data_IF_022340189004
#
_entry.id   IF_022340189004
#
_cell.length_a   1.000
_cell.length_b   1.000
_cell.length_c   1.000
_cell.angle_alpha   90.00
_cell.angle_beta   90.00
_cell.angle_gamma   90.00
#
_symmetry.space_group_name_H-M   'P 1'
#
loop_
_entity.id
_entity.type
_entity.pdbx_description
1 polymer ?
#
# COMPACT_ATOMS: atom_id res chain seq x y z
N UNK A 1 -28.98 -48.74 15.42
CA UNK A 1 -29.30 -48.28 13.74
C UNK A 1 -29.76 -46.29 13.73
N UNK A 2 -28.68 -45.76 13.32
CA UNK A 2 -27.90 -45.17 12.28
C UNK A 2 -28.57 -44.14 11.10
N UNK A 3 -27.96 -42.82 11.74
CA UNK A 3 -27.88 -42.29 10.11
C UNK A 3 -29.55 -41.40 9.75
N UNK A 4 -29.15 -40.03 9.46
CA UNK A 4 -28.62 -39.16 9.43
C UNK A 4 -28.54 -37.49 9.18
N UNK A 5 -28.19 -36.47 9.69
CA UNK A 5 -28.48 -34.98 9.13
C UNK A 5 -27.87 -34.67 7.35
N UNK A 6 -28.90 -33.98 7.22
CA UNK A 6 -28.98 -33.45 6.03
C UNK A 6 -29.20 -31.72 6.00
N UNK A 7 -27.81 -30.71 7.12
CA UNK A 7 -27.92 -29.42 6.62
C UNK A 7 -27.44 -29.16 5.44
N UNK A 8 -28.27 -28.52 4.54
CA UNK A 8 -28.15 -27.78 3.27
C UNK A 8 -27.52 -26.67 3.62
N UNK A 9 -26.24 -26.63 3.88
CA UNK A 9 -25.22 -25.12 3.77
C UNK A 9 -25.46 -24.40 2.34
N UNK A 10 -25.89 -23.33 2.32
CA UNK A 10 -25.92 -22.75 1.13
C UNK A 10 -24.61 -22.26 0.79
N UNK A 11 -23.53 -22.91 0.21
CA UNK A 11 -22.49 -22.07 -0.41
C UNK A 11 -22.47 -20.62 -1.00
N UNK A 12 -22.85 -19.51 -0.15
CA UNK A 12 -22.83 -18.10 -0.74
C UNK A 12 -21.48 -17.60 -1.49
N UNK A 13 -21.80 -17.70 -2.64
CA UNK A 13 -20.15 -17.20 -3.65
C UNK A 13 -19.73 -15.28 -2.98
N UNK A 14 -18.76 -15.14 -3.48
CA UNK A 14 -18.33 -13.92 -3.04
C UNK A 14 -18.83 -13.00 -3.83
N UNK A 15 -19.05 -11.67 -4.34
CA UNK A 15 -19.37 -10.41 -5.05
C UNK A 15 -17.81 -10.13 -5.67
N UNK A 16 -17.67 -10.01 -6.79
CA UNK A 16 -16.41 -9.28 -7.85
C UNK A 16 -17.09 -8.21 -8.27
N UNK A 17 -16.40 -6.83 -7.70
CA UNK A 17 -16.54 -5.49 -8.52
C UNK A 17 -15.10 -5.79 -9.03
N UNK A 18 -15.77 -4.95 -10.23
CA UNK A 18 -14.82 -4.43 -11.21
C UNK A 18 -14.75 -2.51 -11.28
N UNK A 19 -13.73 -2.03 -11.02
CA UNK A 19 -13.57 -0.65 -11.07
C UNK A 19 -12.61 -0.01 -12.30
N UNK A 20 -13.07 0.64 -13.40
CA UNK A 20 -12.27 1.09 -14.35
C UNK A 20 -11.62 2.82 -13.93
N UNK A 21 -10.80 2.76 -13.69
CA UNK A 21 -10.23 4.05 -13.71
C UNK A 21 -10.04 4.54 -14.98
N UNK A 22 -10.63 5.48 -15.55
CA UNK A 22 -10.84 5.99 -16.88
C UNK A 22 -9.82 6.79 -17.62
N UNK A 23 -8.92 7.86 -16.06
CA UNK A 23 -8.08 8.76 -16.71
C UNK A 23 -6.66 7.41 -17.09
N UNK A 24 -6.59 6.78 -15.71
CA UNK A 24 -5.36 5.99 -16.04
C UNK A 24 -5.40 4.41 -16.81
N UNK A 25 -5.96 4.32 -17.87
CA UNK A 25 -6.69 2.89 -18.38
C UNK A 25 -5.95 1.44 -17.47
N UNK A 26 -6.27 1.25 -16.39
CA UNK A 26 -6.21 0.49 -14.87
C UNK A 26 -7.90 -0.21 -14.88
N UNK A 27 -7.52 -0.98 -14.70
CA UNK A 27 -8.63 -2.33 -13.90
C UNK A 27 -8.52 -3.31 -13.10
N UNK A 28 -8.92 -1.97 -11.98
CA UNK A 28 -9.24 -2.72 -10.44
C UNK A 28 -10.56 -4.35 -10.64
N UNK A 29 -9.83 -4.86 -9.51
CA UNK A 29 -10.63 -6.21 -9.40
C UNK A 29 -10.43 -6.44 -7.95
N UNK A 30 -11.55 -6.45 -7.29
CA UNK A 30 -11.96 -6.95 -6.12
C UNK A 30 -12.41 -7.54 -5.25
N UNK A 31 -12.28 -8.51 -4.86
CA UNK A 31 -13.07 -9.49 -4.54
C UNK A 31 -13.52 -10.02 -2.95
N UNK A 32 -14.57 -9.78 -2.26
CA UNK A 32 -14.94 -9.64 -0.94
C UNK A 32 -15.93 -10.72 -0.31
N UNK A 33 -15.14 -10.78 0.79
CA UNK A 33 -16.28 -11.93 1.48
C UNK A 33 -17.62 -11.47 1.67
N UNK A 34 -18.90 -11.76 0.97
CA UNK A 34 -20.19 -11.56 1.44
C UNK A 34 -20.90 -10.90 2.79
N UNK A 35 -20.32 -11.56 3.67
CA UNK A 35 -20.55 -11.71 4.95
C UNK A 35 -19.82 -10.40 6.00
N UNK A 36 -18.62 -10.74 5.60
CA UNK A 36 -17.81 -9.61 6.68
C UNK A 36 -17.22 -8.84 6.10
N UNK A 37 -17.54 -8.28 4.30
CA UNK A 37 -17.07 -7.63 3.51
C UNK A 37 -15.11 -7.38 3.35
N UNK A 38 -14.90 -8.51 3.69
CA UNK A 38 -13.24 -8.59 3.82
C UNK A 38 -12.94 -8.97 2.55
N UNK A 39 -11.85 -8.58 1.79
CA UNK A 39 -11.08 -8.06 0.94
C UNK A 39 -10.38 -9.53 0.79
N UNK A 40 -10.60 -10.60 0.07
CA UNK A 40 -10.03 -11.76 -0.48
C UNK A 40 -9.50 -11.74 -1.19
N UNK A 41 -9.77 -11.13 -2.52
CA UNK A 41 -8.49 -10.88 -3.82
C UNK A 41 -8.71 -9.37 -4.02
N UNK A 42 -7.24 -8.81 -4.57
CA UNK A 42 -7.06 -7.71 -5.21
C UNK A 42 -6.26 -7.79 -6.41
N UNK A 43 -6.58 -7.17 -7.65
CA UNK A 43 -5.86 -7.37 -8.46
C UNK A 43 -5.39 -5.99 -9.61
N UNK A 44 -4.50 -5.73 -10.01
CA UNK A 44 -4.73 -4.54 -11.04
C UNK A 44 -3.85 -5.32 -11.95
N UNK A 45 -4.14 -4.27 -13.22
CA UNK A 45 -3.96 -4.52 -14.62
C UNK A 45 -3.77 -2.82 -14.87
N UNK A 46 -2.38 -2.88 -15.62
CA UNK A 46 -2.02 -1.09 -15.62
C UNK A 46 -0.60 -1.12 -16.57
N UNK A 47 -0.89 -0.62 -17.60
CA UNK A 47 0.64 -0.30 -19.18
C UNK A 47 0.84 -1.61 -18.83
N UNK A 48 -0.06 -2.87 -19.69
CA UNK A 48 1.05 -4.28 -19.96
C UNK A 48 1.45 -4.96 -18.06
N UNK A 49 1.43 -4.27 -17.13
CA UNK A 49 1.71 -4.83 -15.60
C UNK A 49 0.41 -5.17 -14.59
N UNK A 50 0.48 -6.41 -14.15
CA UNK A 50 -0.29 -7.03 -13.33
C UNK A 50 0.17 -7.29 -11.83
N UNK A 51 -0.45 -6.71 -11.00
CA UNK A 51 -0.57 -6.87 -9.59
C UNK A 51 -1.85 -7.60 -9.83
N UNK A 52 -1.08 -9.12 -8.55
CA UNK A 52 -2.54 -9.89 -7.97
C UNK A 52 -1.90 -10.02 -6.47
N UNK A 53 -3.10 -10.17 -5.18
CA UNK A 53 -2.94 -10.93 -4.25
C UNK A 53 -4.10 -11.49 -3.86
N UNK A 54 -4.15 -12.71 -2.88
CA UNK A 54 -5.15 -13.27 -2.45
C UNK A 54 -4.70 -13.42 -1.38
N UNK A 55 -5.82 -13.71 0.27
CA UNK A 55 -5.68 -14.28 1.12
C UNK A 55 -5.88 -15.88 1.10
N UNK A 56 -5.51 -16.76 2.02
CA UNK A 56 -6.10 -18.14 1.56
C UNK A 56 -6.49 -18.68 3.20
N UNK A 57 -7.34 -19.41 3.24
CA UNK A 57 -8.07 -19.59 3.94
C UNK A 57 -6.89 -20.39 5.34
N UNK A 58 -5.56 -20.19 5.76
CA UNK A 58 -4.69 -20.43 6.39
C UNK A 58 -3.96 -19.37 6.70
N UNK A 59 -4.45 -18.23 6.58
CA UNK A 59 -4.38 -16.65 6.97
C UNK A 59 -2.62 -16.57 6.08
N UNK A 60 -2.32 -17.11 5.20
CA UNK A 60 -1.48 -16.81 4.17
C UNK A 60 -1.75 -16.25 2.97
N UNK A 61 -1.22 -15.58 2.48
CA UNK A 61 -1.38 -14.55 1.63
C UNK A 61 -0.38 -14.90 0.20
N UNK A 62 -0.99 -15.16 -0.81
CA UNK A 62 -0.58 -15.47 -1.92
C UNK A 62 -0.41 -14.34 -2.84
N UNK A 63 0.91 -13.53 -3.58
CA UNK A 63 0.48 -12.57 -4.32
C UNK A 63 1.66 -12.79 -5.54
N UNK A 64 1.63 -11.74 -6.48
CA UNK A 64 2.22 -11.86 -7.68
C UNK A 64 2.10 -10.46 -8.39
N UNK A 65 3.73 -10.26 -9.22
CA UNK A 65 3.53 -9.33 -9.60
C UNK A 65 4.11 -9.47 -11.34
N UNK A 66 3.54 -9.41 -12.09
CA UNK A 66 4.11 -8.98 -13.50
C UNK A 66 4.07 -7.73 -13.58
N UNK A 67 5.61 -7.54 -14.86
CA UNK A 67 5.88 -6.22 -14.97
C UNK A 67 7.39 -5.85 -15.14
N UNK A 68 7.70 -4.43 -14.85
CA UNK A 68 8.92 -3.92 -14.65
C UNK A 68 9.39 -3.67 -13.58
N UNK A 69 10.83 -4.32 -13.09
CA UNK A 69 11.15 -3.47 -12.07
C UNK A 69 11.20 -2.15 -11.95
N UNK A 70 10.64 -1.16 -10.98
CA UNK A 70 10.62 0.06 -10.76
C UNK A 70 11.98 0.74 -10.86
N UNK A 71 12.49 1.39 -11.05
CA UNK A 71 14.17 1.72 -11.35
C UNK A 71 14.24 3.06 -10.09
N UNK A 72 14.83 3.31 -9.48
CA UNK A 72 15.64 4.55 -8.21
C UNK A 72 14.15 5.13 -7.62
N UNK A 73 13.57 6.37 -7.98
CA UNK A 73 13.04 6.83 -7.49
C UNK A 73 11.46 7.17 -8.77
N UNK A 74 11.64 6.62 -9.64
CA UNK A 74 10.17 6.47 -10.39
C UNK A 74 9.11 6.52 -10.02
N UNK A 75 8.64 6.22 -8.88
CA UNK A 75 7.61 5.96 -8.65
C UNK A 75 6.82 6.79 -7.25
N UNK A 76 7.83 7.63 -7.17
CA UNK A 76 7.40 8.80 -5.54
C UNK A 76 6.78 9.59 -6.28
N UNK A 77 6.69 10.31 -7.24
CA UNK A 77 5.10 11.55 -7.40
C UNK A 77 4.50 10.72 -7.26
N UNK A 78 4.46 9.59 -8.07
CA UNK A 78 2.71 8.81 -8.48
C UNK A 78 2.35 8.26 -6.85
N UNK A 79 3.31 7.80 -5.87
CA UNK A 79 3.05 7.64 -4.76
C UNK A 79 2.43 8.87 -3.95
N UNK A 80 2.85 9.93 -4.66
CA UNK A 80 2.65 11.15 -3.46
C UNK A 80 1.15 11.83 -4.23
N UNK A 81 0.89 11.37 -5.07
CA UNK A 81 -0.27 11.93 -5.63
C UNK A 81 -1.47 11.14 -5.38
N UNK A 82 -1.61 9.37 -5.16
CA UNK A 82 -2.26 9.31 -4.41
C UNK A 82 -2.57 9.35 -3.12
N UNK A 83 -1.65 10.03 -2.46
CA UNK A 83 -1.75 10.24 -0.95
C UNK A 83 -2.42 11.53 -1.06
N UNK A 84 -1.90 12.60 -1.90
CA UNK A 84 -2.57 13.80 -1.56
C UNK A 84 -4.21 13.64 -1.67
N UNK A 85 -4.24 12.83 -2.74
CA UNK A 85 -5.49 12.45 -2.89
C UNK A 85 -6.49 12.00 -1.96
N UNK A 86 -5.96 10.82 -0.96
CA UNK A 86 -6.64 10.27 0.07
C UNK A 86 -6.61 11.14 1.30
N UNK A 87 -5.08 12.25 1.46
CA UNK A 87 -5.86 13.42 2.23
C UNK A 87 -6.78 14.05 2.12
N UNK A 88 -6.99 14.49 0.93
CA UNK A 88 -8.10 15.31 0.35
C UNK A 88 -9.47 15.05 0.40
N UNK A 89 -9.32 13.53 0.21
CA UNK A 89 -11.14 12.81 0.62
C UNK A 89 -11.11 12.74 1.67
N UNK A 90 -10.13 12.59 3.08
CA UNK A 90 -10.78 12.87 4.35
C UNK A 90 -10.54 14.04 4.92
N UNK A 91 -10.62 15.21 3.73
CA UNK A 91 -11.02 16.34 4.33
C UNK A 91 -9.96 17.40 4.59
N UNK A 92 -8.81 16.94 4.13
CA UNK A 92 -7.66 18.28 3.59
C UNK A 92 -7.53 19.16 2.26
N UNK A 93 -6.78 20.11 2.33
CA UNK A 93 -6.66 20.60 1.06
C UNK A 93 -5.26 20.76 0.38
N UNK A 94 -4.79 19.97 -0.23
CA UNK A 94 -3.47 20.41 -0.55
C UNK A 94 -3.32 20.21 -2.33
N UNK A 95 -2.73 21.04 -3.02
CA UNK A 95 -2.12 21.07 -4.07
C UNK A 95 -2.04 19.46 -4.95
N UNK A 96 -2.21 19.60 -5.85
CA UNK A 96 -1.30 18.43 -6.80
C UNK A 96 0.38 18.42 -6.35
N UNK A 97 1.14 17.09 -6.05
CA UNK A 97 2.31 17.37 -5.72
C UNK A 97 2.93 17.59 -6.75
N UNK A 98 4.75 18.30 -6.26
CA UNK A 98 5.44 18.39 -7.23
C UNK A 98 6.81 17.73 -6.96
N UNK A 99 7.37 17.31 -7.73
CA UNK A 99 9.14 16.07 -7.12
C UNK A 99 10.02 17.53 -6.90
N UNK A 100 10.54 16.97 -6.31
CA UNK A 100 11.71 17.28 -4.90
C UNK A 100 12.83 16.57 -4.78
N UNK A 101 13.12 15.40 -5.75
CA UNK A 101 14.29 14.49 -5.32
C UNK A 101 15.46 14.92 -5.70
N UNK A 102 15.58 15.52 -7.16
CA UNK A 102 16.66 16.51 -6.84
C UNK A 102 17.63 17.03 -5.76
N UNK A 103 16.61 17.38 -5.09
CA UNK A 103 17.56 18.53 -3.60
C UNK A 103 17.96 17.88 -2.63
N UNK A 104 17.92 16.36 -2.71
CA UNK A 104 18.28 15.64 -1.47
C UNK A 104 18.78 16.02 -0.23
N UNK A 105 17.26 16.71 0.27
CA UNK A 105 16.84 17.12 1.72
C UNK A 105 15.99 16.40 2.34
N UNK A 106 15.81 14.91 1.71
CA UNK A 106 14.93 13.44 2.57
C UNK A 106 13.60 13.95 2.55
N UNK A 107 13.36 14.90 0.89
CA UNK A 107 11.42 14.88 0.53
C UNK A 107 11.56 14.90 -1.00
N UNK A 108 10.80 13.51 -1.28
CA UNK A 108 10.79 13.92 -2.47
C UNK A 108 9.38 14.09 -3.42
N UNK A 109 8.61 14.60 -2.42
CA UNK A 109 7.55 15.58 -3.16
C UNK A 109 7.17 16.79 -2.29
N UNK A 110 6.61 17.83 -2.66
CA UNK A 110 5.88 18.72 -1.97
C UNK A 110 4.74 18.96 -2.25
N UNK A 111 3.27 19.17 -1.59
CA UNK A 111 2.29 19.63 -1.95
C UNK A 111 2.22 20.81 -0.98
N UNK A 112 1.22 21.69 -1.63
CA UNK A 112 0.71 23.52 -0.96
C UNK A 112 -0.65 22.92 -0.56
N UNK A 113 -0.67 23.57 0.38
CA UNK A 113 -1.97 24.33 1.11
C UNK A 113 -2.57 25.06 -0.44
N UNK A 114 -4.13 24.46 -0.52
CA UNK A 114 -4.96 25.81 -1.66
C UNK A 114 -5.03 26.81 -1.27
N UNK A 115 -5.22 27.21 0.06
CA UNK A 115 -5.54 28.15 0.18
C UNK A 115 -4.29 29.41 1.04
N UNK A 116 -3.63 28.08 1.90
CA UNK A 116 -2.52 29.25 1.96
C UNK A 116 -0.68 28.11 1.54
N UNK A 117 0.10 28.94 0.32
CA UNK A 117 0.60 28.48 0.07
C UNK A 117 1.90 28.57 0.49
N UNK A 118 1.90 28.84 1.91
CA UNK A 118 3.08 28.82 2.98
C UNK A 118 3.59 27.64 3.57
N UNK A 119 1.76 27.38 3.29
CA UNK A 119 2.01 25.78 4.46
C UNK A 119 2.49 24.72 3.82
N UNK A 120 3.41 23.91 3.69
CA UNK A 120 3.41 22.93 2.70
C UNK A 120 3.85 21.73 3.68
N UNK A 121 3.13 20.18 2.73
CA UNK A 121 3.23 18.71 3.16
C UNK A 121 4.42 18.57 2.16
N UNK A 122 5.35 17.93 3.08
CA UNK A 122 6.57 17.33 2.59
C UNK A 122 6.34 15.83 2.75
N UNK A 123 6.86 15.25 1.77
CA UNK A 123 6.21 13.67 1.69
C UNK A 123 7.95 13.24 1.06
N UNK A 124 8.74 11.91 2.21
CA UNK A 124 9.14 10.98 1.56
C UNK A 124 8.81 9.58 1.86
N UNK A 125 9.24 8.97 -0.19
CA UNK A 125 8.56 8.23 -0.29
C UNK A 125 9.44 6.82 0.24
N UNK A 126 9.37 5.70 0.22
CA UNK A 126 9.93 4.51 0.55
C UNK A 126 9.03 3.46 0.07
N UNK A 127 9.77 2.34 -0.29
CA UNK A 127 8.81 1.51 -1.08
C UNK A 127 8.58 0.53 0.30
N UNK A 128 7.29 -0.01 0.46
CA UNK A 128 6.76 -1.09 1.45
C UNK A 128 7.35 -2.34 1.45
N UNK A 129 7.53 -3.07 -0.03
CA UNK A 129 8.99 -3.81 -0.34
C UNK A 129 10.19 -3.57 -0.37
N UNK A 130 11.21 -3.32 0.39
CA UNK A 130 12.68 -3.43 -0.05
C UNK A 130 13.09 -4.40 -0.24
N UNK A 131 13.04 -5.38 0.27
CA UNK A 131 13.80 -6.79 -0.36
C UNK A 131 14.73 -6.96 -1.76
N UNK A 132 15.71 -6.80 -2.07
CA UNK A 132 16.69 -6.85 -3.57
C UNK A 132 16.33 -7.98 -4.02
N UNK A 133 16.28 -8.68 -3.21
CA UNK A 133 16.47 -10.28 -4.00
C UNK A 133 14.80 -10.33 -4.90
N UNK A 134 13.53 -9.94 -4.00
CA UNK A 134 12.26 -9.69 -5.18
C UNK A 134 12.57 -8.58 -5.70
N UNK A 135 13.21 -7.63 -6.14
CA UNK A 135 12.91 -6.80 -7.01
C UNK A 135 14.27 -7.45 -8.23
N UNK A 136 15.14 -7.73 -7.66
CA UNK A 136 16.41 -8.15 -8.70
C UNK A 136 15.52 -9.67 -9.44
N UNK A 137 14.86 -10.84 -8.67
CA UNK A 137 13.52 -11.54 -9.38
C UNK A 137 12.72 -11.38 -10.71
N UNK A 138 12.04 -10.16 -10.52
CA UNK A 138 11.45 -9.36 -11.13
C UNK A 138 11.81 -9.02 -12.43
N UNK A 139 12.70 -7.88 -12.03
CA UNK A 139 13.55 -7.56 -13.24
C UNK A 139 13.97 -8.47 -14.10
N UNK A 140 15.04 -9.61 -13.86
CA UNK A 140 15.13 -10.98 -14.55
C UNK A 140 14.32 -11.84 -14.98
N UNK A 141 13.05 -12.10 -14.16
CA UNK A 141 11.95 -13.15 -15.23
C UNK A 141 10.58 -12.40 -15.33
N UNK A 142 10.97 -11.09 -15.38
CA UNK A 142 9.54 -10.18 -15.69
C UNK A 142 8.21 -10.27 -14.74
N UNK A 143 8.45 -11.43 -13.63
CA UNK A 143 7.37 -11.92 -12.86
C UNK A 143 7.88 -12.64 -11.65
N UNK A 144 7.20 -12.48 -10.52
CA UNK A 144 7.22 -13.11 -9.08
C UNK A 144 5.86 -13.13 -9.22
N UNK A 145 5.79 -15.10 -8.02
CA UNK A 145 4.78 -15.29 -7.19
C UNK A 145 5.69 -15.70 -5.75
N UNK A 146 4.81 -15.34 -5.26
CA UNK A 146 5.04 -15.71 -3.21
C UNK A 146 4.03 -15.71 -2.39
N UNK A 147 4.20 -16.85 -1.88
CA UNK A 147 3.26 -16.84 -0.46
C UNK A 147 4.16 -15.89 0.71
N UNK A 148 3.30 -15.46 1.46
CA UNK A 148 3.95 -15.09 2.58
C UNK A 148 2.41 -15.22 3.55
N UNK A 149 3.48 -15.28 4.96
CA UNK A 149 2.60 -15.57 6.55
C UNK A 149 2.17 -13.71 6.31
N UNK A 150 1.05 -13.67 7.35
CA UNK A 150 0.70 -12.28 7.85
C UNK A 150 2.33 -11.64 8.90
N UNK A 151 2.49 -12.61 9.44
CA UNK A 151 3.76 -12.20 10.35
C UNK A 151 5.38 -11.49 9.33
N UNK A 152 5.24 -11.96 8.01
CA UNK A 152 6.34 -12.04 7.26
C UNK A 152 6.12 -10.44 6.80
N UNK A 153 4.73 -10.05 6.31
CA UNK A 153 3.96 -8.98 5.60
C UNK A 153 4.46 -7.83 6.50
N UNK A 154 3.93 -7.93 8.07
CA UNK A 154 4.27 -6.84 9.23
C UNK A 154 5.54 -6.72 9.11
N UNK A 155 6.47 -7.70 9.11
CA UNK A 155 7.98 -7.84 9.23
C UNK A 155 8.39 -6.76 8.09
N UNK A 156 7.71 -6.83 7.21
CA UNK A 156 8.13 -6.47 5.33
C UNK A 156 8.40 -4.25 5.84
N UNK A 157 7.09 -4.39 6.50
CA UNK A 157 5.99 -3.39 6.76
C UNK A 157 7.01 -2.22 7.43
N UNK A 158 7.73 -3.07 8.45
CA UNK A 158 8.59 -2.48 9.25
C UNK A 158 9.79 -2.13 9.15
N UNK A 159 10.43 -2.95 8.29
CA UNK A 159 11.55 -3.08 7.93
C UNK A 159 11.75 -1.42 7.18
N UNK A 160 10.83 -1.69 6.20
CA UNK A 160 10.73 -0.41 4.80
C UNK A 160 10.77 1.37 6.10
N UNK A 161 9.98 1.13 7.15
CA UNK A 161 9.97 2.22 8.16
C UNK A 161 11.60 2.45 8.43
N UNK A 162 12.02 1.13 9.14
CA UNK A 162 13.87 1.44 9.45
C UNK A 162 14.64 1.66 8.84
N UNK A 163 14.26 1.94 7.40
CA UNK A 163 15.48 2.42 6.47
C UNK A 163 15.12 3.98 6.67
N UNK A 164 14.39 4.41 7.01
CA UNK A 164 13.99 5.97 6.80
C UNK A 164 14.20 6.59 8.54
N UNK A 165 14.57 5.81 9.69
CA UNK A 165 14.99 6.20 10.87
C UNK A 165 16.32 6.57 10.68
N UNK A 166 16.82 6.56 10.10
CA UNK A 166 18.33 7.47 9.78
C UNK A 166 18.20 8.91 9.33
N UNK A 167 16.92 9.36 9.01
CA UNK A 167 16.28 11.04 8.86
C UNK A 167 16.70 11.46 10.66
N UNK A 168 17.25 12.48 10.67
CA UNK A 168 17.76 13.24 11.91
C UNK A 168 16.13 13.28 12.68
N UNK A 169 16.06 13.27 14.16
CA UNK A 169 14.57 13.44 14.64
C UNK A 169 14.35 14.92 14.47
N UNK A 170 14.77 15.95 14.88
CA UNK A 170 14.36 17.41 14.04
C UNK A 170 13.82 17.73 12.72
N UNK A 171 14.03 16.67 12.15
CA UNK A 171 13.40 16.73 10.47
C UNK A 171 12.09 16.44 10.53
N UNK A 172 12.06 15.01 11.60
CA UNK A 172 10.92 14.10 10.91
C UNK A 172 9.17 14.83 11.54
N UNK A 173 9.13 15.40 12.25
CA UNK A 173 7.89 16.19 12.45
C UNK A 173 7.18 16.95 11.44
N UNK A 174 8.35 17.12 10.62
CA UNK A 174 7.92 18.14 9.43
C UNK A 174 7.65 17.29 7.63
N UNK A 175 7.97 15.62 8.07
CA UNK A 175 8.68 14.75 7.06
C UNK A 175 6.74 13.75 7.42
N UNK A 176 5.83 13.80 6.08
CA UNK A 176 4.92 12.28 6.22
C UNK A 176 5.91 11.27 5.27
N UNK A 177 5.88 10.04 6.10
CA UNK A 177 6.64 8.63 5.09
C UNK A 177 5.40 8.39 4.87
N UNK A 178 5.48 8.16 3.56
CA UNK A 178 4.63 7.46 2.73
C UNK A 178 5.53 6.12 2.40
N UNK A 179 4.43 4.80 2.48
CA UNK A 179 5.09 3.77 1.84
C UNK A 179 4.36 3.27 0.69
N UNK A 180 5.15 3.09 -0.04
CA UNK A 180 4.80 2.67 -1.69
C UNK A 180 4.58 1.10 -1.62
N UNK A 181 3.22 0.87 -1.63
CA UNK A 181 2.43 0.02 -2.31
C UNK A 181 1.43 -0.17 -3.27
N UNK A 182 1.99 0.35 -4.39
CA UNK A 182 0.86 1.08 -5.17
C UNK A 182 0.52 -0.57 -6.31
N UNK A 183 1.71 -1.07 -6.21
CA UNK A 183 2.55 -2.65 -7.13
C UNK A 183 2.40 -3.42 -6.33
N UNK A 184 1.61 -3.21 -4.63
CA UNK A 184 1.96 -5.28 -3.82
C UNK A 184 0.59 -4.70 -3.08
N UNK A 185 -0.45 -4.94 -3.94
CA UNK A 185 -1.84 -4.99 -3.24
C UNK A 185 -1.85 -6.10 -2.14
N UNK A 186 -1.13 -6.75 -1.55
CA UNK A 186 -1.31 -7.42 -0.73
C UNK A 186 -0.92 -6.80 0.96
N UNK A 187 -0.62 -5.95 0.26
CA UNK A 187 -0.39 -5.13 1.57
C UNK A 187 -1.61 -4.31 2.45
N UNK A 188 -2.44 -4.28 1.70
CA UNK A 188 -3.70 -3.19 1.41
C UNK A 188 -5.05 -4.10 2.53
N UNK A 189 -4.80 -5.25 2.64
CA UNK A 189 -5.57 -6.69 3.14
C UNK A 189 -6.11 -5.29 4.38
N UNK A 190 -7.20 -5.61 4.86
CA UNK A 190 -7.75 -5.13 6.29
C UNK A 190 -6.79 -6.37 7.74
N UNK A 191 -6.49 -7.45 7.06
CA UNK A 191 -6.37 -8.49 8.19
C UNK A 191 -4.46 -7.93 8.50
N UNK A 192 -4.06 -8.06 6.73
CA UNK A 192 -2.56 -7.23 7.34
C UNK A 192 -2.14 -6.52 7.96
N UNK A 193 -3.52 -4.69 7.66
CA UNK A 193 -3.48 -3.28 8.56
C UNK A 193 -3.66 -3.52 9.77
N UNK A 194 -4.43 -4.21 9.94
CA UNK A 194 -5.51 -4.77 11.93
C UNK A 194 -4.05 -5.01 12.34
N UNK A 195 -3.72 -5.97 12.10
CA UNK A 195 -2.25 -6.53 12.42
C UNK A 195 -0.89 -5.80 12.91
N UNK A 196 -0.83 -4.91 11.80
CA UNK A 196 0.15 -4.05 11.69
C UNK A 196 0.23 -2.82 13.07
N UNK A 197 -1.05 -2.50 13.19
CA UNK A 197 -1.33 -1.24 13.86
C UNK A 197 -1.47 -1.92 15.47
N UNK A 198 -2.06 -2.98 15.67
CA UNK A 198 -1.92 -3.71 16.45
C UNK A 198 -0.74 -3.95 17.28
N UNK A 199 0.16 -4.49 16.61
CA UNK A 199 1.31 -4.64 16.87
C UNK A 199 2.38 -3.60 17.10
N UNK A 200 2.71 -2.55 16.10
CA UNK A 200 3.55 -1.65 15.51
C UNK A 200 3.29 0.09 15.67
N UNK A 201 1.80 -0.01 15.63
CA UNK A 201 1.64 1.43 15.34
C UNK A 201 1.99 2.15 16.93
N UNK A 202 1.76 1.94 18.03
CA UNK A 202 2.78 3.29 18.86
C UNK A 202 4.62 3.12 18.24
N UNK A 203 5.00 2.10 18.01
CA UNK A 203 6.48 2.23 17.68
C UNK A 203 6.64 2.68 16.76
N UNK A 204 5.91 2.94 15.52
CA UNK A 204 5.69 3.62 14.27
C UNK A 204 5.43 5.39 14.56
N UNK A 205 4.25 5.47 15.72
CA UNK A 205 4.18 7.06 16.15
C UNK A 205 5.31 7.24 17.00
N UNK A 206 5.83 6.29 17.78
CA UNK A 206 7.23 6.81 18.45
C UNK A 206 8.03 7.55 17.43
N UNK A 207 8.64 7.26 16.62
CA UNK A 207 9.45 7.36 15.31
C UNK A 207 9.36 9.16 15.17
N UNK A 208 7.73 10.08 15.71
CA UNK A 208 8.03 11.36 15.64
C UNK A 208 7.95 11.90 13.72
N UNK A 209 7.47 11.12 12.71
CA UNK A 209 6.94 11.49 11.80
C UNK A 209 5.51 12.44 11.99
N UNK A 210 5.60 13.42 11.21
CA UNK A 210 4.48 13.99 11.18
C UNK A 210 2.76 13.03 11.07
N UNK A 211 2.95 12.35 10.39
CA UNK A 211 2.28 10.52 10.14
C UNK A 211 3.12 9.84 9.21
N UNK A 212 2.61 8.59 9.13
CA UNK A 212 3.44 7.55 8.22
C UNK A 212 1.99 6.71 7.34
N UNK A 213 2.13 6.34 6.25
CA UNK A 213 1.06 5.97 5.16
C UNK A 213 1.54 5.19 4.68
N UNK A 214 0.63 3.66 4.42
CA UNK A 214 0.43 2.81 3.18
C UNK A 214 0.03 3.71 2.38
N UNK A 215 0.49 3.77 0.85
CA UNK A 215 -0.38 4.07 -0.02
C UNK A 215 -0.38 3.12 -0.70
N UNK A 216 -1.88 2.23 -1.03
CA UNK A 216 -2.27 1.66 -2.10
C UNK A 216 -2.67 2.01 -3.53
N UNK A 217 -3.38 1.53 -3.85
CA UNK A 217 -3.40 1.29 -5.59
C UNK A 217 -4.02 2.35 -5.90
N UNK A 218 -5.26 2.64 -4.94
CA UNK A 218 -5.96 3.56 -5.45
C UNK A 218 -5.73 4.63 -3.73
N UNK A 219 -6.75 5.42 -3.82
CA UNK A 219 -6.62 6.44 -2.60
C UNK A 219 -7.52 5.72 -1.74
N UNK A 220 -8.72 5.42 -2.14
CA UNK A 220 -9.22 4.39 -1.01
C UNK A 220 -8.90 3.15 0.02
N UNK A 221 -7.58 2.10 -0.75
CA UNK A 221 -6.66 1.85 -0.22
C UNK A 221 -5.56 1.90 0.61
N UNK A 222 -5.64 3.65 0.53
CA UNK A 222 -4.28 4.45 1.44
C UNK A 222 -4.69 4.33 2.79
N UNK A 223 -3.80 4.19 3.41
CA UNK A 223 -4.30 3.72 5.44
C UNK A 223 -3.36 4.78 5.85
N UNK A 224 -3.36 4.99 7.34
CA UNK A 224 -2.71 5.74 8.21
C UNK A 224 -2.12 4.62 8.99
N UNK A 225 -1.05 4.04 9.32
CA UNK A 225 -0.19 3.35 10.17
C UNK A 225 0.30 3.65 11.53
N UNK A 226 0.53 4.88 12.20
CA UNK A 226 0.75 5.45 13.28
C UNK A 226 -0.37 6.23 13.92
#
# INVERSE_FOLDING_TARGET
MAKNKKHSGSKKQPQNTNIRDSESNSLYIELSNTQTKELIEYGVEKNNETSRARQNNDNTFTHSLTGSSPQGEANALPTCVILVQALNEAGENWSHPIDNTEKNDNVDCIAYDKDNNKKELRIQVVRAMTDENFWQQLSQKGQIAREASINELLAILKLSIEKKIKIPPPQRPHLVLALDATKLPVFIFDGVLKAYILRYGSWTHSLGFQSVWLVGPLSTNTKRLD
#
